data_IF_006595250234
#
_entry.id   IF_006595250234
#
_cell.length_a   1.000
_cell.length_b   1.000
_cell.length_c   1.000
_cell.angle_alpha   90.00
_cell.angle_beta   90.00
_cell.angle_gamma   90.00
#
_symmetry.space_group_name_H-M   'P 1'
#
loop_
_entity.id
_entity.type
_entity.pdbx_description
1 polymer ?
#
# COMPACT_ATOMS: atom_id res chain seq x y z
N UNK A 1 21.52 -21.03 -32.48
CA UNK A 1 20.12 -20.84 -31.39
C UNK A 1 21.25 -19.14 -31.28
N UNK A 2 20.20 -17.89 -31.08
CA UNK A 2 20.58 -16.67 -31.04
C UNK A 2 20.17 -16.59 -29.42
N UNK A 3 21.30 -16.72 -28.65
CA UNK A 3 20.78 -16.10 -27.43
C UNK A 3 20.91 -14.50 -27.27
N UNK A 4 20.04 -14.25 -27.32
CA UNK A 4 19.18 -12.61 -26.61
C UNK A 4 19.45 -12.00 -25.72
N UNK A 5 20.22 -10.79 -25.72
CA UNK A 5 20.44 -9.55 -24.51
C UNK A 5 18.80 -9.66 -23.86
N UNK A 6 18.81 -10.02 -22.83
CA UNK A 6 17.55 -9.61 -21.80
C UNK A 6 17.45 -8.10 -21.60
N UNK A 7 16.59 -7.67 -22.53
CA UNK A 7 17.18 -6.12 -22.04
C UNK A 7 16.46 -5.94 -20.21
N UNK A 8 17.29 -5.15 -20.09
CA UNK A 8 17.22 -4.57 -17.97
C UNK A 8 15.85 -3.97 -18.06
N UNK A 9 15.07 -4.99 -16.97
CA UNK A 9 13.95 -4.39 -16.22
C UNK A 9 13.75 -2.73 -16.39
N UNK A 10 13.97 -1.80 -16.60
CA UNK A 10 14.15 -0.40 -16.39
C UNK A 10 12.82 -0.08 -15.78
N UNK A 11 12.00 -0.31 -15.63
CA UNK A 11 10.35 0.14 -14.52
C UNK A 11 10.16 -0.31 -12.97
N UNK A 12 10.37 0.29 -11.95
CA UNK A 12 10.30 0.35 -10.76
C UNK A 12 8.96 -0.80 -10.73
N UNK A 13 8.69 -1.55 -10.35
CA UNK A 13 7.24 -2.31 -9.71
C UNK A 13 7.07 -2.28 -8.40
N UNK A 14 6.25 -1.55 -7.54
CA UNK A 14 5.76 -1.50 -6.39
C UNK A 14 4.84 -2.44 -5.77
N UNK A 15 5.31 -2.59 -4.73
CA UNK A 15 4.03 -3.20 -4.27
C UNK A 15 3.12 -2.71 -3.06
N UNK A 16 2.52 -1.86 -3.03
CA UNK A 16 1.07 -1.91 -2.01
C UNK A 16 0.49 -2.46 -1.03
N UNK A 17 0.82 -2.66 0.29
CA UNK A 17 0.07 -4.09 1.12
C UNK A 17 -0.93 -3.54 1.88
N UNK A 18 -1.93 -3.96 2.03
CA UNK A 18 -2.83 -3.38 3.46
C UNK A 18 -2.83 -5.08 4.00
N UNK A 19 -2.46 -4.87 5.55
CA UNK A 19 -1.84 -5.75 5.93
C UNK A 19 -2.68 -5.31 7.57
N UNK A 20 -3.70 -6.04 8.08
CA UNK A 20 -4.52 -6.40 9.13
C UNK A 20 -2.98 -6.42 10.78
N UNK A 21 -3.13 -5.70 10.88
CA UNK A 21 -1.93 -5.27 12.56
C UNK A 21 -1.92 -6.10 13.41
N UNK A 22 -3.49 -6.82 13.50
CA UNK A 22 -3.71 -7.86 14.87
C UNK A 22 -3.47 -9.14 14.42
N UNK A 23 -3.79 -9.56 13.18
CA UNK A 23 -3.36 -11.03 12.66
C UNK A 23 -1.90 -11.20 12.14
N UNK A 24 -1.57 -10.15 11.75
CA UNK A 24 -0.42 -9.94 10.68
C UNK A 24 -0.99 -10.50 9.00
N UNK A 25 -1.73 -10.83 8.96
CA UNK A 25 -2.80 -11.05 7.58
C UNK A 25 -2.73 -10.13 6.63
N UNK A 26 -1.77 -10.32 5.28
CA UNK A 26 -2.56 -9.75 4.36
C UNK A 26 -3.55 -9.42 3.70
N UNK A 27 -4.67 -8.44 4.30
CA UNK A 27 -6.18 -8.06 3.69
C UNK A 27 -5.76 -7.77 1.90
N UNK A 28 -5.17 -7.27 1.55
CA UNK A 28 -5.18 -6.85 0.42
C UNK A 28 -3.97 -6.38 -0.43
N UNK A 29 -3.59 -6.48 -1.93
CA UNK A 29 -3.01 -6.28 -2.28
C UNK A 29 -2.24 -5.79 -3.43
N UNK A 30 -1.71 -4.42 -4.19
CA UNK A 30 -1.73 -4.36 -5.53
C UNK A 30 -0.43 -4.21 -6.40
N UNK A 31 -0.27 -4.25 -7.08
CA UNK A 31 1.43 -3.77 -7.65
C UNK A 31 0.92 -2.22 -8.23
N UNK A 32 1.71 -1.62 -8.78
CA UNK A 32 1.74 -0.55 -9.93
C UNK A 32 2.98 0.65 -9.93
N UNK A 33 2.60 1.41 -10.31
CA UNK A 33 3.66 2.53 -10.31
C UNK A 33 3.32 3.15 -8.61
N UNK A 34 4.10 4.11 -7.72
CA UNK A 34 4.35 5.09 -6.73
C UNK A 34 3.41 5.86 -6.83
N UNK A 35 2.56 5.95 -6.68
CA UNK A 35 1.51 6.90 -7.28
C UNK A 35 -0.09 6.75 -6.17
N UNK A 36 -0.67 7.41 -6.44
CA UNK A 36 -2.12 7.58 -5.69
C UNK A 36 -3.06 7.01 -6.47
N UNK A 37 -2.72 6.59 -7.76
CA UNK A 37 -4.29 5.93 -8.49
C UNK A 37 -3.54 4.22 -8.20
N UNK A 38 -2.26 3.77 -7.87
CA UNK A 38 -2.21 2.70 -7.83
C UNK A 38 -2.69 2.39 -6.05
N UNK A 39 -2.64 3.86 -5.30
CA UNK A 39 -3.05 3.35 -3.57
C UNK A 39 -4.70 3.22 -3.90
N UNK A 40 -5.24 3.94 -5.00
CA UNK A 40 -6.82 4.16 -4.93
C UNK A 40 -7.40 3.03 -5.17
N UNK A 41 -7.14 1.97 -6.17
CA UNK A 41 -6.87 0.72 -6.47
C UNK A 41 -6.79 -0.44 -5.30
N UNK A 42 -5.97 0.14 -3.86
CA UNK A 42 -6.22 -1.03 -2.96
C UNK A 42 -6.88 -0.41 -1.88
N UNK A 43 -7.46 1.15 -1.94
CA UNK A 43 -8.02 1.59 -0.87
C UNK A 43 -9.54 0.61 -1.69
N UNK A 44 -9.85 0.61 -2.72
CA UNK A 44 -11.17 -0.10 -3.50
C UNK A 44 -11.29 -1.53 -3.27
N UNK A 45 -10.41 -2.23 -2.95
CA UNK A 45 -10.36 -3.07 -2.00
C UNK A 45 -10.98 -3.31 -0.57
N UNK A 46 -10.29 -2.60 -0.26
CA UNK A 46 -10.85 -2.54 1.29
C UNK A 46 -11.60 -1.92 2.05
N UNK A 47 -12.24 -0.83 1.42
CA UNK A 47 -13.24 0.63 1.65
C UNK A 47 -14.28 -0.30 2.29
N UNK A 48 -14.84 -1.42 2.11
CA UNK A 48 -15.63 -2.50 2.77
C UNK A 48 -15.24 -2.39 4.09
N UNK A 49 -14.25 -2.26 4.66
CA UNK A 49 -13.57 -2.21 6.19
C UNK A 49 -14.26 -0.54 6.80
N UNK A 50 -15.30 -0.83 7.49
CA UNK A 50 -16.15 0.35 8.21
C UNK A 50 -15.14 1.04 8.80
N UNK A 51 -14.99 -0.07 10.23
CA UNK A 51 -14.91 0.00 11.58
C UNK A 51 -13.54 -0.67 11.35
N UNK A 52 -12.64 0.09 10.99
CA UNK A 52 -10.41 0.33 10.80
C UNK A 52 -10.12 1.80 11.06
N UNK A 53 -8.85 1.79 11.34
CA UNK A 53 -8.32 2.81 10.93
C UNK A 53 -6.75 2.37 10.53
N UNK A 54 -6.71 3.51 9.90
CA UNK A 54 -5.52 3.08 8.88
C UNK A 54 -4.37 3.63 9.26
N UNK A 55 -3.12 3.15 9.61
CA UNK A 55 -1.89 3.37 9.62
C UNK A 55 -0.83 3.36 8.72
N UNK A 56 -0.20 4.62 8.29
CA UNK A 56 0.80 4.63 7.45
C UNK A 56 1.99 5.30 8.01
N UNK A 57 3.32 5.64 7.41
CA UNK A 57 4.19 6.71 6.70
C UNK A 57 3.36 7.90 6.41
N UNK A 58 4.56 9.09 6.26
CA UNK A 58 4.18 10.37 5.66
C UNK A 58 4.07 10.54 4.14
N UNK A 59 3.56 9.48 3.16
CA UNK A 59 3.25 9.26 1.83
C UNK A 59 2.18 9.88 1.79
N UNK A 60 2.38 11.18 0.95
CA UNK A 60 1.35 12.23 0.35
C UNK A 60 0.14 11.45 -0.32
N UNK A 61 0.59 10.52 -1.42
CA UNK A 61 -0.84 9.28 -1.70
C UNK A 61 -1.66 8.72 -1.00
N UNK A 62 -0.95 8.68 0.74
CA UNK A 62 -1.91 8.31 1.19
C UNK A 62 -3.31 9.03 2.02
N UNK A 63 -2.84 10.27 2.18
CA UNK A 63 -3.27 11.40 2.50
C UNK A 63 -4.39 11.57 1.61
N UNK A 64 -3.92 11.98 0.31
CA UNK A 64 -5.02 11.85 -1.13
C UNK A 64 -6.15 10.65 -1.07
N UNK A 65 -6.50 9.73 -0.21
CA UNK A 65 -7.23 8.32 -0.67
C UNK A 65 -7.14 8.03 0.15
N UNK A 66 -7.14 7.87 1.43
CA UNK A 66 -7.61 7.40 3.27
C UNK A 66 -8.64 8.73 4.00
N UNK A 67 -9.58 8.64 3.99
CA UNK A 67 -10.54 9.10 4.49
C UNK A 67 -9.63 9.92 6.32
N UNK A 68 -9.76 10.92 6.15
CA UNK A 68 -8.78 12.04 6.72
C UNK A 68 -9.49 11.28 8.99
N UNK A 69 -10.56 11.33 9.13
CA UNK A 69 -11.38 10.68 9.77
C UNK A 69 -10.54 9.10 11.12
N UNK A 70 -9.97 8.43 9.71
CA UNK A 70 -9.66 6.88 9.54
C UNK A 70 -8.08 7.15 9.62
N UNK A 71 -7.63 7.65 9.44
CA UNK A 71 -6.10 7.90 8.77
C UNK A 71 -5.26 8.32 9.88
N UNK A 72 -4.31 7.84 10.66
CA UNK A 72 -3.42 7.85 11.32
C UNK A 72 -1.78 7.98 10.60
N UNK A 73 -0.99 9.16 10.56
CA UNK A 73 0.06 9.15 10.13
C UNK A 73 1.32 9.09 11.35
N UNK A 74 2.09 8.25 10.78
CA UNK A 74 3.43 8.46 11.64
C UNK A 74 3.40 6.59 12.24
N UNK A 75 4.79 6.93 13.11
CA UNK A 75 5.40 5.86 13.41
C UNK A 75 4.75 5.11 15.20
N UNK A 76 3.03 5.66 15.37
CA UNK A 76 2.42 5.42 16.48
C UNK A 76 2.24 3.49 16.11
N UNK A 77 3.28 2.88 17.03
CA UNK A 77 2.73 1.55 17.37
C UNK A 77 3.70 0.31 16.24
N UNK A 78 5.52 1.57 16.05
CA UNK A 78 6.19 0.55 15.28
C UNK A 78 7.13 0.25 16.33
N UNK A 79 6.48 0.69 17.68
CA UNK A 79 7.26 0.32 19.04
C UNK A 79 6.85 -0.95 19.55
N UNK A 80 7.48 -2.11 20.05
CA UNK A 80 7.03 -3.27 21.01
C UNK A 80 5.94 -3.90 20.13
N UNK A 81 5.86 -4.88 19.22
CA UNK A 81 5.46 -6.09 19.63
C UNK A 81 6.47 -7.16 18.97
#
# INVERSE_FOLDING_TARGET
MKCGILSKKSQKLWIIKAVDRSTRRIVAWVTGNRDAETFTRLYEKVKHLKNCTFYTDDWDAFSKVLPKNRHNIGKSGTVCI
#
